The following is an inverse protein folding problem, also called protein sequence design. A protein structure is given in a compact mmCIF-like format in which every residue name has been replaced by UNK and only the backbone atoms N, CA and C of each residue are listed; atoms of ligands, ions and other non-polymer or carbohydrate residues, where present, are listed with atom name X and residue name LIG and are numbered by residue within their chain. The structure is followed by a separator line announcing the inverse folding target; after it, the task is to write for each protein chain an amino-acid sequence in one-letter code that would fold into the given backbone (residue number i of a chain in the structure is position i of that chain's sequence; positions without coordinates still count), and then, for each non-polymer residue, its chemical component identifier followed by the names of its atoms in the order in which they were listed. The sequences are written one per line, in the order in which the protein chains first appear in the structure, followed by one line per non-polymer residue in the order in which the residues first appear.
data_IF_483009202821
#
_entry.id   IF_483009202821
#
_cell.length_a   1.000
_cell.length_b   1.000
_cell.length_c   1.000
_cell.angle_alpha   90.00
_cell.angle_beta   90.00
_cell.angle_gamma   90.00
#
_symmetry.space_group_name_H-M   'P 1'
#
loop_
_entity.id
_entity.type
_entity.pdbx_description
1 polymer ?
#
# COMPACT_ATOMS: atom_id res chain seq x y z
N UNK A 1 -28.02 -7.44 -14.07
CA UNK A 1 -27.15 -7.98 -13.71
C UNK A 1 -26.26 -8.66 -12.68
N UNK A 2 -25.64 -10.21 -12.85
CA UNK A 2 -25.18 -10.39 -11.43
C UNK A 2 -24.03 -9.65 -11.32
N UNK A 3 -23.76 -9.64 -10.68
CA UNK A 3 -21.78 -9.12 -9.89
C UNK A 3 -21.17 -10.06 -10.63
N UNK A 4 -20.86 -11.90 -10.76
CA UNK A 4 -20.66 -12.37 -11.80
C UNK A 4 -20.84 -12.19 -13.55
N UNK A 5 -21.29 -11.57 -14.17
CA UNK A 5 -21.55 -11.58 -15.54
C UNK A 5 -20.64 -10.52 -16.04
N UNK A 6 -20.09 -11.44 -17.41
CA UNK A 6 -19.17 -11.43 -17.89
C UNK A 6 -19.50 -9.90 -19.02
N UNK A 7 -18.87 -9.34 -19.30
CA UNK A 7 -18.62 -7.95 -20.19
C UNK A 7 -18.38 -7.98 -21.45
N UNK A 8 -18.99 -7.56 -22.71
CA UNK A 8 -18.06 -6.84 -24.01
C UNK A 8 -17.72 -5.79 -23.88
N UNK A 9 -18.31 -4.57 -23.19
CA UNK A 9 -17.64 -3.17 -23.08
C UNK A 9 -18.51 -2.69 -22.32
N UNK A 10 -17.75 -1.63 -21.83
CA UNK A 10 -18.58 -0.69 -21.16
C UNK A 10 -18.08 0.74 -22.11
N UNK A 11 -19.52 1.25 -21.54
CA UNK A 11 -19.56 3.20 -22.10
C UNK A 11 -19.78 3.90 -21.19
N UNK A 12 -18.54 5.04 -21.63
CA UNK A 12 -18.61 6.31 -20.89
C UNK A 12 -19.78 7.31 -21.42
N UNK A 13 -21.19 7.12 -21.35
CA UNK A 13 -21.81 8.36 -22.26
C UNK A 13 -21.84 9.80 -21.29
N UNK A 14 -20.97 10.54 -22.33
CA UNK A 14 -20.57 12.18 -21.92
C UNK A 14 -21.47 12.75 -21.97
N UNK A 15 -21.87 14.39 -20.81
CA UNK A 15 -22.44 15.02 -21.43
C UNK A 15 -22.38 16.12 -22.83
N UNK A 16 -23.15 17.05 -22.63
CA UNK A 16 -22.55 18.19 -23.96
C UNK A 16 -21.02 18.59 -23.51
N UNK A 17 -21.00 18.98 -22.09
CA UNK A 17 -20.17 19.99 -21.47
C UNK A 17 -18.97 19.19 -21.32
N UNK A 18 -18.93 17.60 -21.66
CA UNK A 18 -17.49 16.54 -21.89
C UNK A 18 -17.03 16.56 -19.82
N UNK A 19 -18.06 17.28 -18.77
CA UNK A 19 -17.84 17.18 -17.38
C UNK A 19 -18.45 15.88 -16.45
N UNK A 20 -19.48 15.49 -17.19
CA UNK A 20 -20.44 14.53 -16.42
C UNK A 20 -20.38 13.08 -17.31
N UNK A 21 -20.50 12.23 -16.91
CA UNK A 21 -20.69 10.43 -17.87
C UNK A 21 -21.49 10.02 -17.16
N UNK A 22 -22.29 9.15 -17.44
CA UNK A 22 -23.07 7.91 -17.14
C UNK A 22 -22.26 6.69 -17.59
N UNK A 23 -22.09 5.41 -16.55
CA UNK A 23 -21.29 4.68 -16.85
C UNK A 23 -22.35 3.27 -16.71
N UNK A 24 -22.47 2.63 -18.24
CA UNK A 24 -22.83 1.96 -18.80
C UNK A 24 -22.19 0.65 -19.33
N UNK A 25 -22.57 -0.35 -18.95
CA UNK A 25 -22.12 -1.57 -19.11
C UNK A 25 -22.97 -2.92 -19.31
N UNK A 26 -22.31 -3.55 -20.79
CA UNK A 26 -22.77 -4.31 -21.69
C UNK A 26 -22.29 -5.70 -21.41
N UNK A 27 -23.19 -6.79 -21.55
CA UNK A 27 -22.88 -7.68 -21.68
C UNK A 27 -23.43 -8.58 -23.02
N UNK A 28 -22.56 -9.67 -23.20
CA UNK A 28 -22.76 -10.66 -24.26
C UNK A 28 -24.00 -10.79 -24.68
N UNK A 29 -24.76 -10.83 -25.60
CA UNK A 29 -26.38 -10.80 -25.64
C UNK A 29 -26.92 -9.26 -25.68
N UNK A 30 -26.17 -8.30 -25.28
CA UNK A 30 -27.14 -7.09 -26.04
C UNK A 30 -27.62 -6.20 -24.36
N UNK A 31 -27.70 -7.11 -23.87
CA UNK A 31 -28.17 -6.84 -22.19
C UNK A 31 -27.48 -5.75 -21.94
N UNK A 32 -27.78 -4.65 -21.83
CA UNK A 32 -27.35 -3.68 -20.44
C UNK A 32 -27.38 -3.22 -19.61
N UNK A 33 -27.11 -2.41 -18.43
CA UNK A 33 -27.30 -1.36 -17.60
C UNK A 33 -26.10 -0.63 -17.19
N UNK A 34 -27.07 0.79 -16.05
CA UNK A 34 -26.48 1.95 -15.68
C UNK A 34 -25.67 1.51 -14.52
N UNK A 35 -24.49 1.18 -14.15
CA UNK A 35 -23.74 1.38 -13.54
C UNK A 35 -23.25 2.67 -12.40
N UNK A 36 -23.32 3.76 -13.29
CA UNK A 36 -22.57 4.37 -12.28
C UNK A 36 -23.07 5.99 -13.02
N UNK A 37 -23.20 6.91 -12.65
CA UNK A 37 -22.92 8.61 -12.91
C UNK A 37 -22.58 9.27 -12.41
N UNK A 38 -21.57 10.79 -12.77
CA UNK A 38 -20.52 10.87 -12.41
C UNK A 38 -20.20 12.32 -12.61
N UNK A 39 -19.02 12.90 -12.37
CA UNK A 39 -17.96 13.58 -12.80
C UNK A 39 -16.91 12.51 -13.45
N UNK A 40 -16.81 12.99 -15.07
CA UNK A 40 -15.90 12.48 -16.00
C UNK A 40 -14.49 12.07 -15.24
N UNK A 41 -13.67 13.37 -14.90
CA UNK A 41 -12.34 14.10 -14.18
C UNK A 41 -11.89 12.71 -13.74
N UNK A 42 -12.20 11.98 -12.57
CA UNK A 42 -12.06 11.25 -11.76
C UNK A 42 -11.14 9.92 -12.59
N UNK A 43 -12.00 9.55 -13.35
CA UNK A 43 -11.47 8.49 -14.25
C UNK A 43 -11.01 9.05 -15.33
N UNK A 44 -10.64 10.14 -15.65
CA UNK A 44 -9.29 10.43 -16.49
C UNK A 44 -8.22 10.69 -15.69
N UNK A 45 -7.95 10.80 -14.27
CA UNK A 45 -7.15 10.89 -13.68
C UNK A 45 -6.34 9.59 -13.21
N UNK A 46 -7.84 8.23 -13.71
CA UNK A 46 -6.84 7.00 -13.09
C UNK A 46 -7.17 6.09 -14.40
N UNK A 47 -7.51 6.38 -15.32
CA UNK A 47 -7.20 5.48 -16.87
C UNK A 47 -6.99 6.61 -18.10
N UNK A 48 -5.54 6.03 -18.07
CA UNK A 48 -5.20 6.44 -19.56
C UNK A 48 -5.72 6.26 -21.16
N UNK A 49 -6.40 5.04 -21.32
CA UNK A 49 -7.16 4.69 -22.33
C UNK A 49 -8.37 6.08 -22.39
N UNK A 50 -8.96 6.61 -21.63
CA UNK A 50 -10.37 7.11 -21.53
C UNK A 50 -9.23 8.48 -21.97
N UNK A 51 -8.10 9.02 -21.39
CA UNK A 51 -7.41 10.11 -21.48
C UNK A 51 -7.05 10.46 -23.26
N UNK A 52 -6.96 8.69 -23.14
CA UNK A 52 -6.00 8.91 -25.09
C UNK A 52 -7.49 9.25 -25.80
N UNK A 53 -8.45 8.35 -25.00
CA UNK A 53 -10.00 8.42 -26.22
C UNK A 53 -10.28 10.17 -25.63
N UNK A 54 -10.74 10.69 -24.88
CA UNK A 54 -11.33 12.30 -24.62
C UNK A 54 -10.50 13.05 -25.42
N UNK A 55 -9.22 12.81 -25.60
CA UNK A 55 -8.30 13.67 -26.52
C UNK A 55 -8.81 13.37 -27.88
N UNK A 56 -9.55 12.63 -28.53
CA UNK A 56 -9.75 12.56 -29.66
C UNK A 56 -11.33 13.33 -29.64
N UNK A 57 -11.66 13.62 -29.37
CA UNK A 57 -13.29 13.94 -28.93
C UNK A 57 -14.08 13.24 -28.97
N UNK A 58 -15.67 13.36 -29.32
CA UNK A 58 -16.71 13.25 -29.87
C UNK A 58 -17.34 13.03 -27.58
N UNK A 59 -18.79 12.61 -27.40
CA UNK A 59 -19.67 12.34 -26.52
C UNK A 59 -19.65 10.91 -25.61
N UNK A 60 -18.29 9.61 -26.22
CA UNK A 60 -18.64 8.47 -25.62
C UNK A 60 -17.08 8.49 -25.43
N UNK A 61 -17.01 7.81 -24.20
CA UNK A 61 -15.21 6.37 -23.95
C UNK A 61 -16.17 5.28 -24.33
N UNK A 62 -15.31 4.06 -25.09
CA UNK A 62 -15.40 2.82 -24.36
C UNK A 62 -14.06 1.88 -24.08
N UNK A 63 -14.51 1.02 -22.86
CA UNK A 63 -13.47 0.02 -22.39
C UNK A 63 -13.90 -1.40 -23.00
N UNK A 64 -13.44 -1.85 -23.35
CA UNK A 64 -13.49 -3.20 -24.50
C UNK A 64 -12.12 -3.56 -24.27
N UNK A 65 -12.31 -5.09 -23.31
CA UNK A 65 -11.12 -6.29 -23.56
C UNK A 65 -10.41 -6.70 -24.29
N UNK A 66 -8.59 -6.35 -24.55
CA UNK A 66 -8.50 -6.89 -25.92
C UNK A 66 -8.07 -8.16 -26.01
N UNK A 67 -9.07 -9.23 -26.73
CA UNK A 67 -9.04 -10.30 -27.00
C UNK A 67 -10.39 -10.80 -26.46
N UNK A 68 -11.05 -12.40 -27.46
CA UNK A 68 -11.75 -12.80 -26.84
C UNK A 68 -11.65 -13.62 -25.22
N UNK A 69 -12.74 -13.27 -24.41
CA UNK A 69 -13.09 -14.20 -23.28
C UNK A 69 -12.23 -14.12 -22.43
N UNK A 70 -11.81 -12.82 -21.84
CA UNK A 70 -11.79 -12.19 -20.33
C UNK A 70 -12.66 -12.15 -19.51
N UNK A 71 -12.37 -13.43 -18.88
CA UNK A 71 -12.63 -13.86 -17.57
C UNK A 71 -12.93 -12.61 -16.18
N UNK A 72 -12.03 -11.68 -16.46
CA UNK A 72 -11.58 -10.67 -15.71
C UNK A 72 -12.63 -9.21 -15.43
N UNK A 73 -13.18 -9.34 -16.99
CA UNK A 73 -14.24 -8.09 -17.37
C UNK A 73 -15.35 -8.41 -16.87
N UNK A 74 -15.60 -8.32 -15.53
CA UNK A 74 -17.01 -8.75 -15.33
C UNK A 74 -17.44 -7.09 -14.31
N UNK A 75 -18.73 -7.40 -14.37
CA UNK A 75 -19.58 -6.75 -13.26
C UNK A 75 -18.99 -5.77 -12.13
N UNK A 76 -18.65 -7.15 -11.03
CA UNK A 76 -17.87 -7.19 -9.61
C UNK A 76 -16.64 -6.23 -10.20
N UNK A 77 -15.82 -6.51 -11.09
CA UNK A 77 -14.18 -6.02 -10.93
C UNK A 77 -14.90 -4.72 -11.48
N UNK A 78 -15.50 -3.99 -12.61
CA UNK A 78 -15.89 -2.81 -12.63
C UNK A 78 -16.57 -1.61 -11.32
N UNK A 79 -17.52 -2.63 -10.82
CA UNK A 79 -17.81 -2.13 -9.41
C UNK A 79 -16.76 -1.55 -8.63
N UNK A 80 -15.73 -2.42 -8.29
CA UNK A 80 -14.37 -2.26 -7.68
C UNK A 80 -13.69 -1.06 -8.04
N UNK A 81 -13.75 -0.86 -9.28
CA UNK A 81 -13.32 0.08 -10.11
C UNK A 81 -13.81 1.75 -9.75
N UNK A 82 -14.88 1.38 -10.17
CA UNK A 82 -15.89 2.64 -9.58
C UNK A 82 -15.53 2.94 -7.97
N UNK A 83 -16.04 2.25 -6.93
CA UNK A 83 -15.33 2.48 -5.96
C UNK A 83 -14.13 3.24 -5.64
N UNK A 84 -12.57 2.64 -5.99
CA UNK A 84 -11.54 3.30 -6.26
C UNK A 84 -11.35 4.78 -6.92
N UNK A 85 -11.99 4.56 -7.50
CA UNK A 85 -12.10 6.35 -8.50
C UNK A 85 -12.84 7.01 -7.49
N UNK A 86 -13.97 6.78 -6.64
CA UNK A 86 -14.63 7.38 -5.85
C UNK A 86 -13.79 7.39 -4.74
N UNK A 87 -12.93 6.83 -4.14
CA UNK A 87 -12.13 7.10 -2.74
C UNK A 87 -11.31 6.21 -2.68
N UNK A 88 -10.03 6.81 -3.75
CA UNK A 88 -8.31 5.88 -4.09
C UNK A 88 -8.05 5.47 -2.63
N UNK A 89 -8.08 7.07 -1.32
CA UNK A 89 -7.44 6.71 -0.20
C UNK A 89 -7.53 6.00 0.49
N UNK A 90 -8.50 5.29 0.33
CA UNK A 90 -9.00 3.76 1.18
C UNK A 90 -7.48 2.75 1.16
N UNK A 91 -7.11 2.78 -0.21
CA UNK A 91 -5.80 1.80 -0.12
C UNK A 91 -4.59 2.30 -0.50
N UNK A 92 -4.80 3.81 -0.67
CA UNK A 92 -2.88 4.29 -0.46
C UNK A 92 -2.65 4.71 1.17
N UNK A 93 -3.97 4.65 1.85
CA UNK A 93 -3.48 4.66 3.53
C UNK A 93 -2.82 3.49 4.10
N UNK A 94 -3.27 1.99 3.58
CA UNK A 94 -2.61 0.82 3.50
C UNK A 94 -1.07 1.23 3.17
N UNK A 95 -0.39 1.45 2.28
CA UNK A 95 0.73 1.39 1.56
C UNK A 95 1.75 2.41 2.57
N UNK A 96 1.21 4.02 3.06
CA UNK A 96 1.48 4.68 4.05
C UNK A 96 1.77 3.67 5.26
N UNK A 97 0.82 3.15 5.79
CA UNK A 97 1.09 2.51 7.14
C UNK A 97 2.11 1.38 7.14
N UNK A 98 2.27 0.44 5.90
CA UNK A 98 3.05 -0.26 5.65
C UNK A 98 4.56 0.15 5.53
N UNK A 99 4.70 1.37 4.35
CA UNK A 99 6.36 1.44 4.35
C UNK A 99 7.00 2.57 5.59
N UNK A 100 5.85 2.80 6.44
CA UNK A 100 5.59 3.09 8.41
C UNK A 100 6.63 2.22 9.08
N UNK A 101 5.80 0.83 8.73
CA UNK A 101 6.50 -0.40 9.79
C UNK A 101 6.81 -0.42 9.27
N UNK A 102 7.94 -1.03 7.81
CA UNK A 102 9.02 -1.73 7.79
C UNK A 102 10.51 -0.25 7.85
N UNK A 103 10.04 0.81 7.65
CA UNK A 103 10.95 2.14 8.33
C UNK A 103 11.33 1.47 9.88
N UNK A 104 10.09 1.44 10.85
CA UNK A 104 10.48 1.37 11.90
C UNK A 104 11.20 -0.08 12.58
N UNK A 105 10.57 -1.24 11.55
CA UNK A 105 11.34 -2.05 11.90
C UNK A 105 12.74 -2.12 11.11
N UNK A 106 12.95 -1.81 9.89
CA UNK A 106 14.73 -1.39 10.04
C UNK A 106 15.28 -0.52 10.88
N UNK A 107 15.01 0.31 12.07
CA UNK A 107 15.11 1.27 12.89
C UNK A 107 15.76 0.47 13.93
N UNK A 108 14.53 -0.46 14.02
CA UNK A 108 14.67 -1.55 15.56
C UNK A 108 16.02 -2.44 15.61
N UNK A 109 16.24 -3.02 14.14
CA UNK A 109 17.38 -4.03 14.20
C UNK A 109 18.19 -3.56 13.96
N UNK A 110 18.48 -2.02 12.91
CA UNK A 110 19.57 -1.13 13.11
C UNK A 110 20.23 -0.88 14.75
N UNK A 111 19.27 -0.74 16.08
CA UNK A 111 19.71 -0.30 17.12
C UNK A 111 19.97 -1.34 17.48
N UNK A 112 19.46 -2.38 17.29
CA UNK A 112 20.02 -4.02 18.05
C UNK A 112 21.16 -4.05 17.62
N UNK A 113 21.19 -4.04 16.46
CA UNK A 113 22.78 -4.27 15.73
C UNK A 113 24.06 -3.30 16.55
N UNK A 114 23.86 -2.37 17.36
CA UNK A 114 24.56 -1.29 17.73
C UNK A 114 24.65 -1.31 19.18
N UNK A 115 23.28 -2.14 19.83
CA UNK A 115 23.74 -1.95 21.07
C UNK A 115 25.16 -3.41 21.02
N UNK A 116 24.46 -4.46 20.38
CA UNK A 116 25.05 -6.04 20.30
C UNK A 116 26.90 -5.49 20.18
N UNK A 117 27.21 -4.75 19.08
CA UNK A 117 28.44 -4.52 18.82
C UNK A 117 29.15 -3.73 20.00
N UNK A 118 28.52 -3.04 20.53
CA UNK A 118 29.01 -2.52 21.84
C UNK A 118 28.83 -2.83 23.48
N UNK A 119 28.17 -4.38 23.09
CA UNK A 119 28.11 -5.52 24.45
C UNK A 119 29.66 -6.54 24.06
N UNK A 120 29.78 -6.10 22.57
CA UNK A 120 31.07 -7.41 22.28
C UNK A 120 32.39 -6.86 22.52
N UNK A 121 32.15 -5.77 22.65
CA UNK A 121 33.94 -4.65 22.90
C UNK A 121 34.01 -4.95 24.55
N UNK A 122 33.08 -5.38 25.64
CA UNK A 122 33.25 -5.07 26.83
C UNK A 122 34.13 -6.88 27.17
N UNK A 123 34.17 -7.37 26.53
CA UNK A 123 35.28 -8.73 26.92
C UNK A 123 36.48 -8.87 26.76
N UNK A 124 37.71 -8.43 27.73
CA UNK A 124 38.50 -8.70 28.03
C UNK A 124 40.10 -8.29 27.31
N UNK A 125 40.97 -8.16 27.67
CA UNK A 125 42.05 -9.22 27.18
C UNK A 125 43.81 -8.56 26.78
N UNK A 126 44.08 -7.52 27.47
CA UNK A 126 45.12 -6.57 27.49
C UNK A 126 46.37 -6.23 26.20
N UNK A 127 47.10 -6.15 26.50
CA UNK A 127 48.58 -5.74 26.07
C UNK A 127 49.08 -5.23 24.58
N UNK A 128 49.28 -4.80 23.94
CA UNK A 128 50.80 -4.29 23.12
C UNK A 128 50.40 -2.59 22.45
N UNK A 129 51.14 -1.22 23.21
CA UNK A 129 52.30 -0.72 22.23
C UNK A 129 52.53 -0.90 21.18
N UNK A 130 52.62 0.40 20.30
CA UNK A 130 53.11 1.58 20.55
C UNK A 130 53.14 2.78 19.53
N UNK A 131 53.30 3.82 19.42
CA UNK A 131 54.02 4.99 20.15
C UNK A 131 52.92 6.53 19.78
N UNK A 132 54.03 6.99 20.92
CA UNK A 132 53.87 8.33 21.24
C UNK A 132 53.01 9.43 20.23
N UNK A 133 52.38 11.01 20.49
CA UNK A 133 52.63 12.09 21.17
C UNK A 133 50.42 12.44 21.17
N UNK A 134 50.82 13.56 22.30
CA UNK A 134 51.34 14.16 23.24
C UNK A 134 50.55 14.72 24.72
N UNK A 135 51.44 14.56 25.70
CA UNK A 135 50.56 15.53 27.20
C UNK A 135 50.06 17.18 26.41
N UNK A 136 49.15 17.42 26.96
CA UNK A 136 48.77 17.99 28.62
C UNK A 136 47.87 17.89 29.61
N UNK A 137 47.52 16.50 30.14
CA UNK A 137 47.74 17.17 31.71
C UNK A 137 46.58 18.38 32.23
N UNK A 138 45.60 17.63 32.70
CA UNK A 138 44.15 18.51 34.22
C UNK A 138 43.44 17.18 34.73
N UNK A 139 44.07 17.30 35.68
CA UNK A 139 43.58 16.39 36.69
C UNK A 139 42.37 16.58 37.65
N UNK A 140 41.11 16.24 37.58
CA UNK A 140 40.12 16.38 38.79
C UNK A 140 39.07 14.87 38.52
N UNK A 141 39.03 13.95 39.20
CA UNK A 141 37.78 13.42 39.75
C UNK A 141 36.68 12.88 38.93
N UNK A 142 36.41 11.49 39.01
CA UNK A 142 35.41 11.38 37.89
C UNK A 142 34.18 11.48 38.65
N UNK A 143 33.21 11.36 37.92
CA UNK A 143 32.04 11.07 38.25
C UNK A 143 30.83 10.66 36.98
N UNK A 144 30.42 9.76 37.50
CA UNK A 144 29.96 8.45 35.60
C UNK A 144 29.12 8.91 34.90
N UNK A 145 29.48 9.47 33.65
CA UNK A 145 28.56 9.63 32.40
C UNK A 145 28.30 8.72 31.36
N UNK A 146 28.53 7.20 31.88
CA UNK A 146 27.86 5.88 30.97
C UNK A 146 26.65 5.79 30.50
N UNK A 147 25.67 6.01 31.98
CA UNK A 147 24.19 6.07 31.99
C UNK A 147 23.27 7.04 31.12
N UNK A 148 23.57 7.95 30.62
CA UNK A 148 22.38 8.89 29.89
C UNK A 148 21.58 7.99 29.07
N UNK A 149 23.37 7.56 28.21
CA UNK A 149 23.10 7.42 26.32
C UNK A 149 21.76 6.20 26.47
N UNK A 150 22.22 5.25 27.40
CA UNK A 150 22.09 3.24 27.29
C UNK A 150 20.34 3.65 27.97
N UNK A 151 19.96 4.17 28.46
CA UNK A 151 18.44 5.31 28.90
C UNK A 151 17.60 5.39 27.96
N UNK A 152 18.96 6.16 27.25
CA UNK A 152 18.15 7.13 25.81
C UNK A 152 17.48 6.20 25.01
N UNK A 153 18.51 5.45 24.75
CA UNK A 153 18.14 4.03 23.69
C UNK A 153 17.21 3.24 24.23
N UNK A 154 17.32 2.87 24.80
CA UNK A 154 15.98 1.75 25.49
C UNK A 154 14.39 2.60 25.89
N UNK A 155 14.72 3.81 25.75
CA UNK A 155 13.41 4.28 26.01
C UNK A 155 13.20 4.94 24.36
N UNK A 156 13.75 4.69 23.28
CA UNK A 156 13.65 4.86 21.61
C UNK A 156 13.65 3.90 21.31
N UNK A 157 13.73 2.79 21.48
CA UNK A 157 13.21 1.41 21.59
C UNK A 157 11.84 1.45 22.05
N UNK A 158 11.64 1.35 22.87
CA UNK A 158 9.97 1.25 23.89
C UNK A 158 9.05 2.02 22.54
N UNK A 159 9.67 3.39 22.11
CA UNK A 159 8.71 4.36 21.37
C UNK A 159 8.64 3.48 20.19
N UNK A 160 9.46 3.10 19.25
CA UNK A 160 9.28 2.42 18.18
C UNK A 160 8.83 1.27 18.19
N UNK A 161 8.38 0.51 18.90
CA UNK A 161 7.69 -0.46 19.84
C UNK A 161 6.44 -0.26 19.67
N UNK A 162 6.15 0.65 20.49
CA UNK A 162 4.67 1.40 20.43
C UNK A 162 4.18 1.39 19.40
N UNK A 163 4.49 2.45 18.63
CA UNK A 163 4.64 3.00 17.05
C UNK A 163 4.06 2.02 16.42
N UNK A 164 5.22 1.16 16.38
CA UNK A 164 4.37 -0.16 15.62
C UNK A 164 3.33 -0.82 15.82
N UNK A 165 3.44 -1.16 16.84
CA UNK A 165 2.31 -1.83 17.39
C UNK A 165 0.51 -1.11 17.53
N UNK A 166 0.62 0.31 17.43
CA UNK A 166 0.02 1.34 16.96
C UNK A 166 -0.83 1.09 15.41
N UNK A 167 0.68 1.19 14.44
CA UNK A 167 0.31 1.27 13.16
C UNK A 167 -0.18 -0.32 12.66
N UNK A 168 0.32 -1.47 13.13
CA UNK A 168 -0.26 -2.79 13.26
C UNK A 168 -1.39 -2.87 13.27
N UNK A 169 -2.67 -1.96 13.95
CA UNK A 169 -3.82 -1.96 14.27
C UNK A 169 -4.46 -0.85 13.14
N UNK A 170 -3.88 0.16 13.03
CA UNK A 170 -4.39 0.80 12.23
C UNK A 170 -4.50 0.02 10.73
N UNK A 171 -3.43 -0.47 10.22
CA UNK A 171 -3.35 -1.46 9.06
C UNK A 171 -4.21 -2.90 8.80
N UNK A 172 -4.52 -3.22 10.36
CA UNK A 172 -5.39 -4.39 9.95
C UNK A 172 -7.08 -3.61 10.03
N UNK A 173 -7.39 -2.25 10.31
CA UNK A 173 -8.35 -1.44 10.27
C UNK A 173 -8.76 -0.88 8.68
N UNK A 174 -7.33 -0.66 8.23
CA UNK A 174 -7.39 -0.14 6.39
C UNK A 174 -7.42 -0.91 6.10
N UNK A 175 -7.39 -2.92 6.04
CA UNK A 175 -7.32 -4.04 5.51
C UNK A 175 -9.14 -4.08 5.73
N UNK A 176 -9.64 -4.15 6.65
CA UNK A 176 -10.71 -4.38 6.87
C UNK A 176 -11.51 -3.42 5.81
N UNK A 177 -11.45 -2.03 6.10
CA UNK A 177 -12.12 -1.06 5.56
C UNK A 177 -12.37 -1.49 3.93
N UNK A 178 -10.73 -1.84 3.26
CA UNK A 178 -10.77 -2.10 1.99
C UNK A 178 -11.42 -3.62 1.84
N UNK A 179 -11.68 -4.25 2.39
CA UNK A 179 -12.82 -5.67 2.06
C UNK A 179 -14.54 -5.47 2.18
N UNK A 180 -14.49 -4.56 2.96
CA UNK A 180 -16.30 -3.69 2.98
C UNK A 180 -16.23 -3.57 1.92
N UNK A 181 -15.36 -2.29 1.19
CA UNK A 181 -15.43 -2.03 0.22
C UNK A 181 -15.20 -2.75 -0.96
N UNK A 182 -15.13 -3.98 -0.94
CA UNK A 182 -14.82 -4.88 -1.95
C UNK A 182 -13.71 -5.36 -2.46
N UNK A 183 -12.55 -4.57 -2.30
CA UNK A 183 -11.14 -5.47 -2.52
C UNK A 183 -10.97 -6.50 -1.86
N UNK A 184 -11.80 -7.68 -1.89
CA UNK A 184 -11.63 -8.72 -1.61
C UNK A 184 -10.45 -9.38 -2.49
N UNK A 185 -9.67 -10.33 -1.97
CA UNK A 185 -8.55 -10.93 -2.69
C UNK A 185 -8.55 -11.79 -3.76
N UNK A 186 -9.94 -12.48 -3.59
CA UNK A 186 -10.45 -13.02 -4.64
C UNK A 186 -10.43 -12.55 -6.58
N UNK A 187 -10.69 -10.94 -6.38
CA UNK A 187 -10.97 -9.87 -6.59
C UNK A 187 -9.49 -9.47 -7.57
N UNK A 188 -8.61 -9.25 -6.45
CA UNK A 188 -7.52 -8.44 -6.53
C UNK A 188 -6.28 -8.74 -8.40
N UNK A 189 -6.48 -9.94 -8.56
CA UNK A 189 -6.01 -10.64 -9.53
C UNK A 189 -6.56 -9.90 -10.96
N UNK A 190 -8.06 -9.98 -10.75
CA UNK A 190 -8.94 -9.88 -12.02
C UNK A 190 -8.75 -7.54 -12.10
N UNK A 191 -8.84 -7.01 -10.99
CA UNK A 191 -8.27 -5.57 -10.93
C UNK A 191 -7.03 -5.50 -11.52
N UNK A 192 -6.09 -5.81 -11.03
CA UNK A 192 -4.62 -6.23 -11.90
C UNK A 192 -4.39 -6.00 -13.16
N UNK A 193 -5.19 -7.23 -13.89
CA UNK A 193 -5.47 -7.45 -15.40
C UNK A 193 -6.45 -6.09 -15.63
N UNK A 194 -7.53 -5.84 -15.12
CA UNK A 194 -8.22 -4.57 -15.66
C UNK A 194 -7.40 -3.14 -15.74
N UNK A 195 -6.23 -3.19 -14.87
CA UNK A 195 -5.28 -1.89 -14.48
C UNK A 195 -4.67 -2.12 -15.80
N UNK A 196 -3.91 -3.02 -16.15
CA UNK A 196 -2.99 -3.72 -17.23
C UNK A 196 -3.67 -3.33 -18.47
N UNK A 197 -4.56 -3.53 -18.86
CA UNK A 197 -5.71 -3.62 -20.14
C UNK A 197 -5.83 -1.91 -20.45
N UNK A 198 -6.55 -1.33 -19.44
CA UNK A 198 -6.55 -0.08 -19.41
C UNK A 198 -5.92 1.51 -19.07
N UNK A 199 -4.92 0.89 -18.29
CA UNK A 199 -3.75 1.82 -17.93
C UNK A 199 -4.18 2.36 -16.79
N UNK A 200 -4.33 1.98 -15.86
CA UNK A 200 -4.84 2.22 -14.50
C UNK A 200 -3.66 1.91 -13.20
N UNK A 201 -2.67 2.27 -13.51
CA UNK A 201 -1.72 2.15 -12.29
C UNK A 201 -1.78 2.43 -10.92
N UNK A 202 -2.22 3.53 -10.64
CA UNK A 202 -2.52 3.89 -9.48
C UNK A 202 -3.40 3.00 -8.77
N UNK A 203 -4.26 2.08 -9.64
CA UNK A 203 -4.94 1.00 -9.13
C UNK A 203 -3.83 -0.35 -9.17
N UNK A 204 -3.02 -0.80 -10.20
CA UNK A 204 -2.46 -1.92 -9.70
C UNK A 204 -1.83 -1.67 -8.72
N UNK A 205 -0.97 -0.56 -8.09
CA UNK A 205 -0.08 -0.40 -7.76
C UNK A 205 -0.65 -1.00 -6.22
N UNK A 206 -1.75 0.18 -5.57
CA UNK A 206 -2.47 -0.55 -4.66
C UNK A 206 -2.84 -1.82 -4.38
N UNK A 207 -3.39 -2.48 -5.20
CA UNK A 207 -3.89 -4.08 -5.39
C UNK A 207 -2.32 -4.98 -5.05
N UNK A 208 -1.32 -4.60 -5.36
CA UNK A 208 0.00 -4.95 -5.50
C UNK A 208 0.36 -5.41 -4.11
N UNK A 209 0.10 -3.95 -3.33
CA UNK A 209 0.66 -3.59 -2.15
C UNK A 209 -0.14 -4.61 -0.97
N UNK A 210 -1.58 -4.57 -1.37
CA UNK A 210 -2.45 -5.47 -0.82
C UNK A 210 -2.09 -6.96 -0.84
N UNK A 211 -2.07 -7.86 -2.04
CA UNK A 211 -1.62 -8.88 -2.15
C UNK A 211 -0.15 -9.19 -1.27
N UNK A 212 0.43 -8.66 -1.90
CA UNK A 212 1.88 -8.65 -1.25
C UNK A 212 2.14 -8.99 0.57
N UNK A 213 1.60 -8.03 1.07
CA UNK A 213 1.44 -7.78 2.75
C UNK A 213 0.28 -8.97 2.89
N UNK A 214 -0.79 -9.93 2.45
CA UNK A 214 -1.00 -10.67 3.04
C UNK A 214 -0.33 -11.56 3.54
N UNK A 215 0.60 -12.12 2.57
CA UNK A 215 1.90 -13.16 2.99
C UNK A 215 2.30 -12.34 4.74
N UNK A 216 2.96 -11.64 4.72
CA UNK A 216 2.95 -10.78 5.59
C UNK A 216 2.14 -10.22 6.74
N UNK A 217 1.40 -10.28 6.79
CA UNK A 217 0.19 -9.99 7.81
C UNK A 217 -0.57 -11.64 8.21
N UNK A 218 -0.51 -12.25 7.69
CA UNK A 218 -1.23 -13.88 8.60
C UNK A 218 0.17 -14.36 8.97
N UNK A 219 1.38 -13.95 8.46
CA UNK A 219 2.88 -14.68 9.54
C UNK A 219 2.32 -14.03 10.77
N UNK A 220 2.50 -12.60 10.95
CA UNK A 220 2.55 -11.51 11.84
C UNK A 220 0.96 -12.08 12.65
N UNK A 221 0.08 -12.60 12.41
CA UNK A 221 -0.87 -12.73 13.55
C UNK A 221 -0.45 -14.38 13.86
N UNK A 222 0.33 -15.08 13.21
CA UNK A 222 0.72 -16.63 14.01
C UNK A 222 1.76 -16.27 14.95
N UNK A 223 2.60 -15.19 14.92
CA UNK A 223 3.24 -14.75 15.86
C UNK A 223 2.92 -14.16 17.03
N UNK A 224 1.70 -13.59 16.71
CA UNK A 224 0.71 -12.69 17.69
C UNK A 224 0.21 -13.64 18.67
N UNK A 225 0.05 -14.63 18.05
CA UNK A 225 -0.86 -15.58 18.19
C UNK A 225 -0.30 -17.18 19.87
N UNK A 226 0.91 -17.02 18.83
CA UNK A 226 2.01 -18.32 19.64
C UNK A 226 2.58 -17.30 21.03
N UNK A 227 2.69 -16.11 21.42
CA UNK A 227 3.32 -15.51 22.02
C UNK A 227 2.04 -14.96 23.21
N UNK A 228 1.28 -16.17 23.72
CA UNK A 228 0.26 -15.81 24.82
C UNK A 228 -0.28 -16.88 25.19
#
# INVERSE_FOLDING_TARGET
MDSRTRLDHVLFQLTPTRTRCDLVIFAPGGANEKLASGLLEPFLLHLKCAKDQISKGGYSITLRPSGSGASWFTKATLQRFVRFVTTPELLERFVTIEKEIVQIENSIQSNELTSSAIEAESGDGNLSKTTTSSKLKGEANGATNAVPEENSKVRLQRVLETRRAVLCKEQAMAYARALVAGFEPDYIDDLIYFADAFGASRLREACININFERGSFENNRKQLIYNR
#
